data_IF_811221765839
#
_entry.id   IF_811221765839
#
_cell.length_a   1.000
_cell.length_b   1.000
_cell.length_c   1.000
_cell.angle_alpha   90.00
_cell.angle_beta   90.00
_cell.angle_gamma   90.00
#
_symmetry.space_group_name_H-M   'P 1'
#
loop_
_entity.id
_entity.type
_entity.pdbx_description
1 polymer ?
#
# COMPACT_ATOMS: atom_id res chain seq x y z
N UNK A 1 -49.79 -49.36 44.77
CA UNK A 1 -49.04 -48.08 44.11
C UNK A 1 -48.07 -48.48 43.91
N UNK A 2 -47.33 -48.90 42.82
CA UNK A 2 -45.81 -49.14 42.76
C UNK A 2 -45.71 -48.02 41.89
N UNK A 3 -44.00 -47.94 42.28
CA UNK A 3 -42.84 -46.87 41.30
C UNK A 3 -42.30 -47.36 40.30
N UNK A 4 -42.31 -46.35 39.46
CA UNK A 4 -41.49 -46.90 38.32
C UNK A 4 -39.69 -46.68 38.18
N UNK A 5 -39.15 -47.53 37.26
CA UNK A 5 -37.66 -47.86 37.18
C UNK A 5 -37.35 -46.77 36.60
N UNK A 6 -36.20 -46.16 36.52
CA UNK A 6 -35.50 -45.10 35.35
C UNK A 6 -34.31 -46.34 35.44
N UNK A 7 -33.89 -46.92 34.05
CA UNK A 7 -33.07 -47.07 33.26
C UNK A 7 -32.02 -46.12 32.78
N UNK A 8 -30.41 -46.27 33.41
CA UNK A 8 -29.39 -45.58 33.29
C UNK A 8 -28.67 -45.82 31.39
N UNK A 9 -28.74 -45.53 30.84
CA UNK A 9 -27.77 -45.82 29.43
C UNK A 9 -26.29 -45.44 30.10
N UNK A 10 -25.48 -46.17 30.00
CA UNK A 10 -24.06 -45.46 30.15
C UNK A 10 -23.54 -46.04 28.68
N UNK A 11 -22.77 -44.78 27.88
CA UNK A 11 -22.26 -44.99 26.51
C UNK A 11 -20.56 -44.66 26.96
N UNK A 12 -20.19 -45.99 26.59
CA UNK A 12 -18.62 -46.25 26.69
C UNK A 12 -18.00 -45.19 25.53
N UNK A 13 -17.61 -44.25 26.07
CA UNK A 13 -16.86 -43.32 24.89
C UNK A 13 -15.05 -44.17 24.59
N UNK A 14 -14.72 -44.79 23.54
CA UNK A 14 -13.33 -45.04 23.18
C UNK A 14 -12.65 -43.72 22.53
N UNK A 15 -11.89 -43.67 23.27
CA UNK A 15 -10.88 -42.85 22.87
C UNK A 15 -9.82 -42.72 21.25
N UNK A 16 -10.42 -42.15 20.26
CA UNK A 16 -9.83 -42.33 18.66
C UNK A 16 -8.49 -41.42 19.00
N UNK A 17 -7.63 -42.21 18.56
CA UNK A 17 -6.54 -41.50 18.66
C UNK A 17 -5.77 -41.08 16.98
N UNK A 18 -6.10 -39.71 17.35
CA UNK A 18 -6.40 -38.77 15.90
C UNK A 18 -4.90 -38.91 15.52
N UNK A 19 -4.19 -39.31 14.13
CA UNK A 19 -2.63 -39.16 13.62
C UNK A 19 -2.97 -37.60 13.11
N UNK A 20 -1.48 -36.71 13.37
CA UNK A 20 -1.49 -35.53 12.83
C UNK A 20 -1.48 -35.76 11.25
N UNK A 21 -2.19 -35.17 10.54
CA UNK A 21 -2.57 -35.13 8.75
C UNK A 21 -1.03 -34.21 8.75
N UNK A 22 -0.49 -34.75 7.16
CA UNK A 22 0.61 -34.75 6.63
C UNK A 22 0.47 -32.95 6.43
N UNK A 23 1.62 -32.00 6.72
CA UNK A 23 2.07 -30.88 6.26
C UNK A 23 1.99 -30.59 5.19
N UNK A 24 1.14 -29.57 4.45
CA UNK A 24 0.59 -29.19 3.29
C UNK A 24 2.19 -28.46 2.57
N UNK A 25 2.20 -28.93 1.28
CA UNK A 25 3.16 -28.22 0.83
C UNK A 25 3.27 -26.80 0.76
N UNK A 26 4.25 -25.86 1.21
CA UNK A 26 3.94 -24.23 0.78
C UNK A 26 3.45 -24.22 -0.52
N UNK A 27 2.14 -23.48 -0.63
CA UNK A 27 2.10 -22.77 -1.98
C UNK A 27 2.79 -22.11 -3.07
N UNK A 28 3.14 -22.27 -3.96
CA UNK A 28 4.07 -22.06 -4.93
C UNK A 28 4.50 -20.27 -4.77
N UNK A 29 4.95 -19.73 -4.76
CA UNK A 29 4.87 -18.05 -3.96
C UNK A 29 3.78 -17.14 -5.34
N UNK A 30 3.00 -16.69 -5.48
CA UNK A 30 2.84 -15.93 -6.70
C UNK A 30 3.82 -14.85 -7.48
N UNK A 31 3.66 -14.74 -8.70
CA UNK A 31 4.99 -14.51 -9.89
C UNK A 31 4.80 -12.55 -8.88
N UNK A 32 6.04 -12.20 -9.12
CA UNK A 32 6.98 -10.80 -8.54
C UNK A 32 7.21 -10.85 -9.61
N UNK A 33 7.13 -9.20 -9.94
CA UNK A 33 7.87 -8.79 -11.49
C UNK A 33 8.34 -7.33 -10.65
N UNK A 34 9.77 -6.99 -11.11
CA UNK A 34 10.24 -6.18 -10.22
C UNK A 34 10.91 -4.62 -11.25
N UNK A 35 10.72 -4.78 -12.50
CA UNK A 35 10.94 -4.34 -13.47
C UNK A 35 9.43 -4.61 -14.83
N UNK A 36 9.39 -3.33 -15.11
CA UNK A 36 8.24 -3.31 -16.46
C UNK A 36 8.53 -4.21 -17.41
N UNK A 37 9.81 -4.44 -17.88
CA UNK A 37 10.52 -5.14 -18.95
C UNK A 37 9.94 -6.89 -18.86
N UNK A 38 10.19 -7.53 -17.36
CA UNK A 38 9.85 -8.50 -16.92
C UNK A 38 8.34 -8.95 -16.74
N UNK A 39 7.48 -7.78 -16.44
CA UNK A 39 6.18 -7.73 -16.14
C UNK A 39 5.16 -7.66 -17.58
N UNK A 40 6.20 -7.00 -18.83
CA UNK A 40 5.96 -7.30 -20.15
C UNK A 40 5.78 -8.37 -20.99
N UNK A 41 6.90 -9.18 -20.39
CA UNK A 41 6.98 -10.70 -21.09
C UNK A 41 5.77 -11.20 -20.78
N UNK A 42 5.58 -11.41 -19.76
CA UNK A 42 4.69 -12.86 -19.11
C UNK A 42 3.37 -12.31 -19.57
N UNK A 43 2.77 -10.92 -20.13
CA UNK A 43 1.44 -11.07 -20.51
C UNK A 43 1.06 -9.73 -20.08
N UNK A 44 -0.55 -9.34 -20.95
CA UNK A 44 -1.04 -8.27 -21.28
C UNK A 44 -1.30 -7.30 -20.23
N UNK A 45 -1.53 -8.41 -18.57
CA UNK A 45 -2.09 -7.97 -17.85
C UNK A 45 -1.24 -6.45 -17.34
N UNK A 46 0.36 -6.11 -17.28
CA UNK A 46 0.70 -4.69 -16.81
C UNK A 46 0.55 -3.39 -17.93
N UNK A 47 0.48 -4.00 -19.08
CA UNK A 47 0.18 -3.42 -20.29
C UNK A 47 -0.81 -2.98 -19.93
N UNK A 48 -1.59 -3.43 -19.72
CA UNK A 48 -3.46 -3.01 -19.74
C UNK A 48 -3.83 -2.32 -18.16
N UNK A 49 -2.77 -2.82 -17.10
CA UNK A 49 -3.41 -1.91 -15.66
C UNK A 49 -2.83 -0.68 -16.25
N UNK A 50 -3.48 0.16 -15.61
CA UNK A 50 -2.73 1.71 -15.06
C UNK A 50 -4.00 2.87 -15.15
N UNK A 51 -3.76 3.89 -15.15
CA UNK A 51 -4.84 4.52 -15.13
C UNK A 51 -5.38 5.27 -16.42
N UNK A 52 -6.53 5.46 -16.68
CA UNK A 52 -7.57 6.41 -18.08
C UNK A 52 -8.01 7.44 -17.41
N UNK A 53 -7.28 8.84 -18.32
CA UNK A 53 -8.10 9.98 -18.17
C UNK A 53 -9.01 10.16 -19.24
N UNK A 54 -10.41 11.21 -19.42
CA UNK A 54 -10.60 11.57 -20.47
C UNK A 54 -11.60 12.63 -19.65
N UNK A 55 -12.60 13.60 -20.04
CA UNK A 55 -12.78 14.70 -19.87
C UNK A 55 -13.93 14.07 -18.83
N UNK A 56 -13.37 14.68 -17.36
CA UNK A 56 -14.90 14.27 -16.47
C UNK A 56 -14.89 13.17 -15.99
N UNK A 57 -13.98 11.99 -16.81
CA UNK A 57 -13.97 10.70 -16.16
C UNK A 57 -12.43 10.09 -16.04
N UNK A 58 -12.26 9.40 -15.18
CA UNK A 58 -11.29 8.73 -14.39
C UNK A 58 -11.42 7.08 -14.27
N UNK A 59 -10.33 6.13 -14.89
CA UNK A 59 -10.67 4.86 -14.42
C UNK A 59 -9.23 4.46 -14.42
N UNK A 60 -9.28 3.90 -13.20
CA UNK A 60 -8.18 2.91 -12.22
C UNK A 60 -8.25 1.48 -12.86
N UNK A 61 -7.79 0.86 -13.93
CA UNK A 61 -7.99 -0.39 -14.26
C UNK A 61 -6.74 -1.27 -13.77
N UNK A 62 -7.07 -2.62 -12.80
CA UNK A 62 -6.19 -3.04 -12.08
C UNK A 62 -6.22 -4.68 -12.59
N UNK A 63 -4.70 -4.98 -12.84
CA UNK A 63 -4.69 -6.76 -13.05
C UNK A 63 -4.99 -7.20 -12.01
N UNK A 64 -5.60 -8.37 -12.02
CA UNK A 64 -6.06 -9.20 -11.30
C UNK A 64 -5.72 -10.43 -11.35
N UNK A 65 -4.71 -10.81 -12.17
CA UNK A 65 -3.91 -11.63 -13.12
C UNK A 65 -4.64 -12.94 -13.83
N UNK A 66 -4.01 -13.92 -14.21
CA UNK A 66 -4.63 -14.10 -15.20
C UNK A 66 -5.56 -13.74 -16.15
N UNK A 67 -5.09 -12.58 -16.82
CA UNK A 67 -6.29 -11.59 -18.06
C UNK A 67 -7.10 -11.46 -17.47
N UNK A 68 -7.48 -11.71 -15.96
CA UNK A 68 -8.67 -10.95 -15.43
C UNK A 68 -8.36 -9.05 -15.21
N UNK A 69 -9.50 -8.51 -15.14
CA UNK A 69 -9.29 -7.20 -14.67
C UNK A 69 -10.37 -6.51 -13.90
N UNK A 70 -9.86 -5.32 -13.13
CA UNK A 70 -10.92 -4.66 -12.44
C UNK A 70 -10.75 -3.35 -12.89
N UNK A 71 -11.95 -2.73 -13.18
CA UNK A 71 -11.80 -1.22 -13.25
C UNK A 71 -13.26 -0.58 -12.35
N UNK A 72 -12.23 0.17 -11.73
CA UNK A 72 -12.73 1.30 -11.01
C UNK A 72 -13.05 3.15 -11.47
N UNK A 73 -14.51 3.14 -11.81
CA UNK A 73 -14.54 4.71 -12.51
C UNK A 73 -14.69 5.55 -11.42
N UNK A 74 -14.41 6.70 -11.49
CA UNK A 74 -14.42 7.81 -11.10
C UNK A 74 -15.30 8.90 -11.62
N UNK A 75 -15.99 9.72 -11.35
CA UNK A 75 -16.74 10.59 -12.03
C UNK A 75 -15.84 11.91 -11.60
N UNK A 76 -15.81 13.00 -12.56
CA UNK A 76 -15.23 13.85 -12.59
C UNK A 76 -13.41 14.08 -13.05
N UNK A 77 -13.19 13.06 -12.83
CA UNK A 77 -11.59 12.63 -12.91
C UNK A 77 -11.20 11.70 -12.21
N UNK A 78 -9.81 11.43 -11.92
CA UNK A 78 -9.04 10.18 -11.11
C UNK A 78 -9.00 11.02 -9.74
N UNK A 79 -8.48 9.49 -9.06
CA UNK A 79 -8.45 10.18 -7.68
C UNK A 79 -7.02 11.46 -7.74
N UNK A 80 -7.48 12.47 -6.59
CA UNK A 80 -6.66 14.00 -7.08
C UNK A 80 -6.27 14.59 -8.14
N UNK A 81 -7.25 14.16 -9.12
CA UNK A 81 -7.22 14.61 -10.34
C UNK A 81 -8.64 15.37 -11.32
N UNK A 82 -9.24 15.54 -10.27
CA UNK A 82 -10.86 15.97 -10.64
C UNK A 82 -11.92 15.04 -9.94
N UNK A 83 -11.72 13.66 -9.12
CA UNK A 83 -12.68 13.02 -8.94
C UNK A 83 -13.97 13.64 -7.96
N UNK A 84 -14.79 14.01 -8.17
CA UNK A 84 -15.77 14.75 -7.37
C UNK A 84 -16.41 13.98 -6.07
N UNK A 85 -15.71 12.73 -5.63
CA UNK A 85 -16.09 11.88 -4.42
C UNK A 85 -17.23 11.39 -4.32
N UNK A 86 -17.80 11.05 -5.48
CA UNK A 86 -18.78 10.47 -6.06
C UNK A 86 -18.66 8.58 -5.40
N UNK A 87 -19.74 8.10 -5.44
CA UNK A 87 -19.50 6.91 -5.40
C UNK A 87 -18.88 6.12 -6.33
N UNK A 88 -17.97 4.91 -6.42
CA UNK A 88 -17.23 4.11 -7.57
C UNK A 88 -17.31 3.42 -7.99
N UNK A 89 -17.53 3.01 -9.55
CA UNK A 89 -18.19 1.80 -9.79
C UNK A 89 -17.11 1.18 -9.83
N UNK A 90 -17.32 0.10 -9.77
CA UNK A 90 -16.44 -1.76 -10.06
C UNK A 90 -16.91 -3.16 -10.74
N UNK A 91 -16.42 -2.89 -11.79
CA UNK A 91 -16.53 -4.12 -12.62
C UNK A 91 -15.68 -5.03 -12.74
N UNK A 92 -15.77 -6.42 -13.05
CA UNK A 92 -14.64 -7.06 -13.73
C UNK A 92 -15.20 -7.70 -14.80
N UNK A 93 -13.43 -8.27 -15.65
CA UNK A 93 -13.92 -8.61 -16.90
C UNK A 93 -12.72 -9.28 -17.48
N UNK A 94 -12.55 -10.58 -18.35
CA UNK A 94 -11.75 -11.35 -18.66
C UNK A 94 -11.33 -10.42 -19.85
N UNK A 95 -9.97 -10.58 -20.49
CA UNK A 95 -9.25 -10.19 -21.79
C UNK A 95 -10.21 -11.14 -22.41
N UNK A 96 -10.74 -10.95 -23.68
CA UNK A 96 -10.48 -11.77 -24.89
C UNK A 96 -10.63 -11.20 -25.94
N UNK A 97 -9.89 -11.93 -26.75
CA UNK A 97 -9.94 -11.11 -28.57
C UNK A 97 -9.09 -10.19 -28.61
N UNK A 98 -8.23 -9.96 -27.37
CA UNK A 98 -7.27 -8.92 -27.55
C UNK A 98 -8.19 -7.05 -26.64
N UNK A 99 -9.17 -7.55 -26.39
CA UNK A 99 -9.96 -6.47 -25.44
C UNK A 99 -10.60 -6.84 -23.98
N UNK A 100 -10.36 -6.12 -23.47
CA UNK A 100 -11.11 -6.39 -22.29
C UNK A 100 -12.99 -5.50 -22.06
N UNK A 101 -13.46 -6.28 -22.60
CA UNK A 101 -15.02 -5.39 -22.46
C UNK A 101 -16.08 -5.89 -21.15
N UNK A 102 -15.59 -4.05 -20.05
CA UNK A 102 -17.26 -4.13 -19.06
C UNK A 102 -17.91 -3.96 -19.50
N UNK A 103 -19.01 -4.65 -18.82
CA UNK A 103 -20.76 -4.43 -19.46
C UNK A 103 -21.22 -4.17 -18.03
N UNK A 104 -21.66 -2.95 -17.39
CA UNK A 104 -22.38 -2.26 -16.68
C UNK A 104 -24.25 -2.28 -17.25
N UNK A 105 -25.29 -2.35 -16.53
CA UNK A 105 -26.59 -2.50 -16.93
C UNK A 105 -26.39 -1.07 -18.37
N UNK A 106 -26.58 -0.09 -18.14
CA UNK A 106 -26.74 1.01 -19.06
C UNK A 106 -25.14 1.74 -20.06
N UNK A 107 -24.51 1.03 -19.51
CA UNK A 107 -22.84 1.43 -20.45
C UNK A 107 -21.97 0.14 -20.44
N UNK A 108 -21.16 0.11 -21.21
CA UNK A 108 -20.60 -0.45 -21.51
C UNK A 108 -18.73 -0.34 -22.01
N UNK A 109 -17.38 -0.47 -21.33
CA UNK A 109 -16.40 0.13 -21.87
C UNK A 109 -15.79 -1.26 -22.33
N UNK A 110 -14.82 -0.74 -23.43
CA UNK A 110 -13.65 -1.29 -23.65
C UNK A 110 -12.05 -1.17 -23.93
N UNK A 111 -11.66 -1.67 -23.09
CA UNK A 111 -10.29 -1.75 -23.16
C UNK A 111 -9.15 -2.31 -23.82
N UNK A 112 -8.26 -1.61 -24.43
CA UNK A 112 -7.31 -2.10 -25.02
C UNK A 112 -5.73 -0.98 -24.61
N UNK A 113 -4.72 -2.06 -25.76
CA UNK A 113 -3.31 -1.28 -25.52
C UNK A 113 -3.40 0.41 -25.92
N UNK A 114 -4.36 0.79 -26.95
CA UNK A 114 -4.35 1.95 -27.25
C UNK A 114 -5.59 2.75 -26.72
N UNK A 115 -6.18 2.24 -25.11
CA UNK A 115 -6.82 3.27 -24.17
C UNK A 115 -8.08 2.26 -24.42
N UNK A 116 -9.29 2.99 -23.17
CA UNK A 116 -10.37 2.74 -22.84
C UNK A 116 -11.72 3.65 -24.06
N UNK A 117 -12.46 3.50 -24.02
CA UNK A 117 -13.50 3.93 -24.38
C UNK A 117 -14.72 3.28 -23.71
N UNK A 118 -15.54 4.16 -22.97
CA UNK A 118 -16.77 4.09 -22.32
C UNK A 118 -17.60 4.83 -23.18
N UNK A 119 -18.83 3.82 -23.29
CA UNK A 119 -19.98 4.12 -23.94
C UNK A 119 -21.11 3.82 -23.04
N UNK A 120 -22.26 4.85 -22.85
CA UNK A 120 -23.32 5.10 -21.89
C UNK A 120 -24.11 6.20 -21.99
N UNK A 121 -25.17 6.77 -20.99
CA UNK A 121 -26.08 7.37 -21.62
C UNK A 121 -25.58 8.85 -21.90
N UNK A 122 -24.76 9.62 -21.17
CA UNK A 122 -24.22 10.69 -22.12
C UNK A 122 -23.73 10.50 -23.03
N UNK A 123 -23.38 9.37 -23.91
CA UNK A 123 -22.50 9.30 -25.20
C UNK A 123 -21.39 8.47 -24.72
N UNK A 124 -20.54 8.33 -26.13
CA UNK A 124 -19.06 7.61 -26.00
C UNK A 124 -18.27 8.92 -25.65
N UNK A 125 -17.32 8.44 -24.85
CA UNK A 125 -15.96 9.10 -24.04
C UNK A 125 -14.57 7.90 -24.11
N UNK A 126 -13.81 8.83 -24.81
CA UNK A 126 -12.75 7.67 -24.82
C UNK A 126 -11.58 8.53 -23.82
N UNK A 127 -10.93 7.26 -23.02
CA UNK A 127 -9.68 7.95 -22.40
C UNK A 127 -8.61 7.86 -22.51
N UNK A 128 -7.58 8.15 -22.43
CA UNK A 128 -6.12 7.48 -22.66
C UNK A 128 -5.79 7.29 -21.63
N UNK A 129 -4.70 6.34 -21.71
CA UNK A 129 -3.64 5.68 -20.56
C UNK A 129 -2.65 7.14 -20.00
N UNK A 130 -2.76 7.07 -18.70
CA UNK A 130 -1.89 8.46 -18.46
C UNK A 130 -1.00 7.94 -17.12
N UNK A 131 0.06 8.39 -17.57
CA UNK A 131 1.33 8.38 -16.27
C UNK A 131 1.30 9.61 -15.40
N UNK A 132 0.48 9.44 -14.63
CA UNK A 132 1.35 10.77 -13.53
C UNK A 132 2.58 10.25 -12.49
N UNK A 133 2.95 11.26 -12.21
CA UNK A 133 4.08 11.30 -11.16
C UNK A 133 3.71 12.09 -10.12
N UNK A 134 4.56 11.64 -8.87
CA UNK A 134 4.85 12.68 -7.79
C UNK A 134 5.66 14.24 -8.14
N UNK A 135 4.54 15.32 -7.22
CA UNK A 135 5.32 16.57 -7.74
C UNK A 135 6.58 16.71 -7.06
N UNK A 136 6.79 15.77 -5.87
CA UNK A 136 7.80 15.96 -5.51
C UNK A 136 9.09 14.51 -5.47
N UNK A 137 8.57 14.14 -6.43
CA UNK A 137 9.83 12.93 -7.24
C UNK A 137 10.93 13.27 -7.65
N UNK A 138 11.86 12.85 -6.89
CA UNK A 138 13.37 13.75 -6.83
C UNK A 138 13.61 14.58 -6.22
N UNK A 139 12.97 14.85 -4.98
CA UNK A 139 13.22 16.27 -4.15
C UNK A 139 14.08 16.30 -3.94
N UNK A 140 15.44 17.31 -3.93
CA UNK A 140 16.72 17.24 -3.66
C UNK A 140 16.15 17.43 -2.02
N UNK A 141 17.03 16.75 -1.06
CA UNK A 141 17.36 17.70 0.21
C UNK A 141 17.47 19.04 0.35
N UNK A 142 16.53 19.73 1.08
CA UNK A 142 16.81 20.88 1.52
C UNK A 142 17.97 21.27 2.21
N UNK A 143 18.73 22.35 2.44
CA UNK A 143 19.95 22.85 3.38
C UNK A 143 19.99 22.26 4.39
N UNK A 144 20.62 21.68 5.34
CA UNK A 144 20.51 21.30 6.59
C UNK A 144 19.68 19.75 7.19
N UNK A 145 19.36 19.06 5.63
CA UNK A 145 19.14 18.13 5.67
C UNK A 145 19.61 17.19 6.28
N UNK A 146 18.95 15.78 7.21
CA UNK A 146 20.12 14.90 7.40
C UNK A 146 19.93 13.99 5.82
N UNK A 147 20.65 13.65 5.14
CA UNK A 147 20.60 12.60 4.08
C UNK A 147 20.91 11.36 4.49
N UNK A 148 19.46 10.69 5.06
CA UNK A 148 19.64 9.04 5.27
C UNK A 148 20.02 8.02 4.30
N UNK A 149 19.44 8.57 2.78
CA UNK A 149 19.62 7.60 1.74
C UNK A 149 19.85 8.27 0.57
N UNK A 150 20.42 8.19 -0.26
CA UNK A 150 21.13 8.63 -1.71
C UNK A 150 21.32 7.94 -2.50
N UNK A 151 21.22 6.49 -2.16
CA UNK A 151 21.79 5.47 -3.73
C UNK A 151 23.67 5.02 -3.64
N UNK A 152 24.45 6.03 -2.77
CA UNK A 152 26.18 5.61 -2.03
C UNK A 152 25.93 4.58 -1.96
N UNK A 153 25.73 4.55 -0.41
CA UNK A 153 25.95 3.44 0.44
C UNK A 153 24.75 3.50 1.37
N UNK A 154 24.28 1.86 2.25
CA UNK A 154 23.63 1.79 3.15
C UNK A 154 23.65 2.33 4.61
N UNK A 155 24.97 2.32 4.91
CA UNK A 155 25.48 2.76 5.93
C UNK A 155 24.45 3.44 7.18
N UNK A 156 23.70 4.57 7.21
CA UNK A 156 22.65 5.00 8.02
C UNK A 156 21.24 3.88 8.14
N UNK A 157 21.69 2.63 7.98
CA UNK A 157 21.02 1.90 8.02
C UNK A 157 21.21 0.58 8.77
N UNK A 158 20.91 -0.12 9.86
CA UNK A 158 20.60 -1.33 9.96
C UNK A 158 20.07 -2.27 9.58
N UNK A 159 20.51 -3.34 8.73
CA UNK A 159 19.93 -4.38 7.99
C UNK A 159 19.61 -3.83 6.95
N UNK A 160 20.06 -2.58 6.26
CA UNK A 160 19.91 -1.70 5.20
C UNK A 160 20.87 -2.51 3.90
N UNK A 161 20.30 -2.85 2.68
CA UNK A 161 21.50 -3.51 1.75
C UNK A 161 20.61 -3.00 0.24
N UNK A 162 21.77 -3.58 -0.62
CA UNK A 162 21.03 -2.93 -2.03
C UNK A 162 20.23 -3.67 -2.22
N UNK A 163 19.25 -3.84 -3.45
CA UNK A 163 18.54 -4.64 -4.65
C UNK A 163 19.42 -5.43 -5.45
N UNK A 164 19.05 -6.58 -5.28
CA UNK A 164 19.46 -7.87 -6.21
C UNK A 164 19.56 -7.79 -7.98
N UNK A 165 19.23 -6.04 -8.46
CA UNK A 165 19.49 -5.98 -9.83
C UNK A 165 20.06 -4.90 -9.99
N UNK A 166 20.71 -4.44 -8.73
CA UNK A 166 21.77 -3.17 -8.97
C UNK A 166 21.63 -1.90 -9.30
N UNK A 167 20.41 -1.32 -8.78
CA UNK A 167 19.73 -0.43 -9.47
C UNK A 167 19.83 0.77 -8.06
N UNK A 168 20.84 0.31 -7.09
CA UNK A 168 21.17 0.82 -5.42
C UNK A 168 20.08 1.86 -5.21
N UNK A 169 19.02 0.61 -5.16
CA UNK A 169 17.96 1.43 -4.37
C UNK A 169 17.98 0.00 -2.75
N UNK A 170 17.77 1.11 -1.46
CA UNK A 170 17.43 -0.08 -0.28
C UNK A 170 16.34 -0.63 -0.16
N UNK A 171 16.41 -1.71 0.36
CA UNK A 171 15.42 -3.23 0.18
C UNK A 171 14.84 -2.83 1.59
N UNK A 172 13.84 -2.96 1.17
CA UNK A 172 12.54 -2.93 3.06
C UNK A 172 13.26 -3.74 4.50
N UNK A 173 13.13 -3.68 5.20
CA UNK A 173 13.52 -4.54 6.30
C UNK A 173 14.58 -3.61 7.47
N UNK A 174 14.50 -2.08 6.97
CA UNK A 174 15.98 -1.90 7.60
C UNK A 174 15.16 -0.74 8.97
N UNK A 175 16.05 -0.01 9.43
CA UNK A 175 15.75 0.89 10.33
C UNK A 175 17.02 2.24 10.48
N UNK A 176 16.70 2.99 10.73
CA UNK A 176 17.79 4.25 10.72
C UNK A 176 18.87 3.56 12.35
N UNK A 177 20.28 3.77 11.82
CA UNK A 177 21.06 3.52 13.34
C UNK A 177 20.53 4.92 14.05
N UNK A 178 20.31 6.38 13.59
CA UNK A 178 20.25 7.03 14.22
C UNK A 178 18.83 6.76 14.91
N UNK A 179 18.61 6.84 16.09
CA UNK A 179 17.32 6.51 16.82
C UNK A 179 16.75 7.89 18.03
N UNK A 180 17.34 9.27 17.68
CA UNK A 180 16.87 10.04 18.52
C UNK A 180 15.58 11.26 17.81
N UNK A 181 15.31 10.78 17.05
CA UNK A 181 14.37 11.56 16.14
C UNK A 181 13.18 11.92 16.97
N UNK A 182 12.55 13.44 16.90
CA UNK A 182 12.22 13.79 17.64
C UNK A 182 10.53 13.92 16.92
N UNK A 183 10.91 15.57 16.54
CA UNK A 183 10.00 16.45 15.67
C UNK A 183 10.76 16.39 14.34
N UNK A 184 10.26 16.07 12.92
CA UNK A 184 11.13 16.44 11.61
C UNK A 184 9.78 15.79 9.94
N UNK A 185 10.15 16.82 9.32
CA UNK A 185 9.78 16.37 8.18
C UNK A 185 10.23 15.46 7.40
N UNK A 186 9.92 14.36 7.03
CA UNK A 186 10.48 12.99 6.56
C UNK A 186 10.03 13.14 4.80
N UNK A 187 10.84 13.16 3.98
CA UNK A 187 10.57 12.78 2.61
C UNK A 187 11.38 11.51 2.51
N UNK A 188 10.39 10.17 1.29
CA UNK A 188 10.88 9.18 1.51
C UNK A 188 10.21 8.96 0.30
N UNK A 189 11.26 7.95 -0.80
CA UNK A 189 10.34 7.33 -2.02
C UNK A 189 10.19 5.79 -2.22
N UNK A 190 9.13 5.36 -2.67
CA UNK A 190 9.22 3.80 -2.45
C UNK A 190 8.67 3.45 -3.90
N UNK A 191 8.93 1.93 -4.01
CA UNK A 191 8.70 1.32 -5.29
C UNK A 191 8.42 -0.15 -4.81
N UNK A 192 6.78 -0.16 -5.44
CA UNK A 192 6.30 -1.46 -5.60
C UNK A 192 6.30 -2.44 -6.61
N UNK A 193 6.48 -3.79 -5.93
CA UNK A 193 6.77 -4.57 -7.19
C UNK A 193 5.28 -4.68 -8.35
N UNK A 194 5.41 -5.12 -8.98
CA UNK A 194 4.24 -5.71 -10.45
C UNK A 194 3.38 -7.50 -9.38
N UNK A 195 2.86 -7.63 -8.73
CA UNK A 195 2.35 -8.80 -8.20
C UNK A 195 0.89 -8.93 -8.58
N UNK A 196 0.59 -9.17 -9.57
CA UNK A 196 -1.26 -9.14 -9.90
C UNK A 196 -1.93 -10.24 -9.57
N UNK A 197 -1.32 -11.62 -8.85
CA UNK A 197 -2.43 -12.71 -8.34
C UNK A 197 -2.16 -12.41 -6.54
N UNK A 198 -0.99 -11.48 -6.28
CA UNK A 198 -1.20 -10.86 -4.81
C UNK A 198 -2.43 -10.11 -4.18
N UNK A 199 -2.94 -10.56 -2.98
CA UNK A 199 -4.07 -9.90 -2.45
C UNK A 199 -3.51 -9.35 -0.78
N UNK A 200 -4.92 -8.45 -0.19
CA UNK A 200 -4.44 -7.90 0.56
C UNK A 200 -3.36 -7.61 1.22
N UNK A 201 -2.72 -8.41 2.49
CA UNK A 201 -1.75 -7.68 2.97
C UNK A 201 0.13 -8.78 2.03
N UNK A 202 -0.33 -9.60 1.60
CA UNK A 202 0.77 -10.11 0.31
C UNK A 202 0.82 -9.35 -0.58
N UNK A 203 0.37 -8.32 -1.03
CA UNK A 203 0.67 -7.33 -2.05
C UNK A 203 1.34 -6.22 -2.05
N UNK A 204 2.51 -6.90 -2.05
CA UNK A 204 3.36 -5.70 -1.80
C UNK A 204 3.89 -4.86 -0.44
N UNK A 205 3.34 -5.77 0.51
CA UNK A 205 3.65 -4.80 1.96
C UNK A 205 4.87 -4.84 2.30
N UNK A 206 4.79 -3.63 3.04
CA UNK A 206 6.05 -2.91 3.98
C UNK A 206 5.35 -2.34 4.62
N UNK A 207 6.03 -0.70 5.48
CA UNK A 207 5.96 -0.33 5.99
C UNK A 207 6.98 1.25 6.71
N UNK A 208 6.48 2.30 6.56
CA UNK A 208 7.63 3.50 7.13
C UNK A 208 6.97 4.28 8.33
N UNK A 209 7.58 3.84 9.49
CA UNK A 209 7.53 4.07 11.05
C UNK A 209 8.20 5.24 10.91
N UNK A 210 7.51 6.10 11.81
CA UNK A 210 7.87 7.02 12.55
C UNK A 210 8.32 6.78 13.97
N UNK A 211 9.79 6.59 14.30
CA UNK A 211 10.08 6.37 15.80
C UNK A 211 10.12 4.78 16.37
N UNK A 212 10.25 4.00 14.96
CA UNK A 212 10.14 2.68 15.53
C UNK A 212 8.62 2.37 15.90
N UNK A 213 7.76 3.04 15.83
CA UNK A 213 6.37 2.97 16.60
C UNK A 213 4.99 3.22 15.62
N UNK A 214 5.09 4.33 14.96
CA UNK A 214 3.89 4.79 14.34
C UNK A 214 4.41 4.75 12.71
N UNK A 215 3.20 3.69 12.15
CA UNK A 215 3.43 3.42 10.62
C UNK A 215 2.52 3.99 9.80
N UNK A 216 2.99 4.75 8.61
CA UNK A 216 2.17 5.22 7.20
C UNK A 216 2.35 3.82 7.10
N UNK A 217 1.27 3.18 6.41
CA UNK A 217 1.78 2.04 5.44
C UNK A 217 1.94 1.97 3.91
N UNK A 218 2.95 1.00 4.05
CA UNK A 218 2.67 0.61 2.48
C UNK A 218 2.65 -0.42 1.93
N UNK A 219 1.53 -0.35 0.78
CA UNK A 219 1.12 -1.20 0.23
C UNK A 219 0.75 -1.25 -0.97
N UNK A 220 1.04 -2.50 -2.46
CA UNK A 220 0.12 -1.92 -3.59
C UNK A 220 -1.41 -2.08 -3.39
N UNK A 221 -1.93 -0.55 -3.03
CA UNK A 221 -3.51 -0.55 -3.04
C UNK A 221 -4.29 0.07 -3.83
N UNK A 222 -3.48 -0.23 -5.10
CA UNK A 222 -3.74 0.54 -6.62
C UNK A 222 -4.86 0.55 -7.10
N UNK A 223 -6.05 1.52 -6.64
CA UNK A 223 -7.27 1.08 -7.64
C UNK A 223 -8.24 0.35 -6.00
N UNK A 224 -7.55 0.38 -4.95
CA UNK A 224 -8.66 -0.13 -3.57
C UNK A 224 -9.20 1.15 -2.84
N UNK A 225 -9.99 0.73 -1.63
CA UNK A 225 -11.12 1.37 -1.03
C UNK A 225 -9.93 2.89 -0.55
N UNK A 226 -8.60 3.02 -0.01
CA UNK A 226 -8.12 3.48 1.03
C UNK A 226 -8.25 3.28 2.06
N UNK A 227 -8.42 1.92 3.04
CA UNK A 227 -8.75 1.48 4.18
C UNK A 227 -7.23 2.09 5.31
N UNK A 228 -7.84 1.96 6.68
CA UNK A 228 -6.58 2.20 7.17
C UNK A 228 -5.08 1.35 7.10
N UNK A 229 -5.23 0.09 6.44
CA UNK A 229 -4.27 -0.61 6.58
C UNK A 229 -3.94 -1.08 5.34
N UNK A 230 -4.13 -0.13 4.08
CA UNK A 230 -3.93 0.17 3.10
C UNK A 230 -3.03 1.66 2.50
N UNK A 231 -2.49 1.24 1.81
CA UNK A 231 -1.00 2.32 1.12
C UNK A 231 -1.36 3.51 1.70
N UNK A 232 -0.63 4.48 2.89
CA UNK A 232 -1.14 6.09 2.85
C UNK A 232 -1.82 5.77 4.34
N UNK A 233 -2.43 4.85 4.87
CA UNK A 233 -3.29 4.66 6.25
C UNK A 233 -2.36 4.61 7.20
N UNK A 234 -2.59 5.14 8.71
CA UNK A 234 -2.05 5.45 9.05
C UNK A 234 -2.18 3.75 9.76
N UNK A 235 -1.55 2.85 10.08
CA UNK A 235 -1.99 1.24 10.38
C UNK A 235 -3.15 1.26 11.34
N UNK A 236 -4.64 0.72 11.33
CA UNK A 236 -5.19 0.22 12.20
C UNK A 236 -5.50 1.82 12.88
N UNK A 237 -5.47 2.94 12.88
CA UNK A 237 -6.28 4.06 13.04
C UNK A 237 -7.08 4.38 12.74
N UNK A 238 -6.22 5.38 11.09
CA UNK A 238 -6.53 5.99 10.64
C UNK A 238 -6.79 5.72 8.41
N UNK A 239 -7.93 5.71 7.70
CA UNK A 239 -7.48 5.53 6.39
C UNK A 239 -7.23 7.01 6.47
N UNK A 240 -6.57 6.88 4.77
CA UNK A 240 -6.27 8.53 4.32
C UNK A 240 -7.34 8.83 3.30
N UNK A 241 -7.23 10.18 3.92
CA UNK A 241 -8.78 10.50 2.59
C UNK A 241 -9.21 10.45 1.50
N UNK A 242 -7.95 10.34 0.79
CA UNK A 242 -8.14 9.56 -0.11
C UNK A 242 -7.26 8.54 -0.95
N UNK A 243 -7.28 7.62 -1.67
CA UNK A 243 -6.38 6.40 -2.17
C UNK A 243 -5.40 6.83 -3.19
N UNK A 244 -4.26 7.39 -2.95
CA UNK A 244 -3.42 8.11 -4.04
C UNK A 244 -2.29 7.41 -4.37
N UNK A 245 -2.35 6.10 -3.91
CA UNK A 245 -1.15 5.10 -4.62
C UNK A 245 -1.39 4.92 -6.12
N UNK A 246 0.03 5.05 -6.65
CA UNK A 246 -0.25 5.05 -8.24
C UNK A 246 0.00 2.93 -8.55
N UNK A 247 0.32 3.20 -9.60
CA UNK A 247 -0.08 1.42 -10.33
C UNK A 247 1.97 1.30 -9.63
N UNK A 248 1.72 -0.10 -9.53
CA UNK A 248 3.41 -0.91 -8.58
C UNK A 248 4.22 -0.71 -10.29
N UNK A 249 5.64 -0.47 -9.82
CA UNK A 249 6.09 -0.62 -10.75
C UNK A 249 6.57 1.32 -11.27
N UNK A 250 6.22 1.99 -10.20
CA UNK A 250 5.80 3.33 -10.06
C UNK A 250 6.18 3.93 -8.64
N UNK A 251 7.32 4.86 -9.17
CA UNK A 251 7.86 5.57 -7.86
C UNK A 251 6.77 6.47 -7.57
N UNK A 252 6.48 6.33 -6.07
CA UNK A 252 5.53 6.90 -4.91
C UNK A 252 6.37 7.81 -3.97
N UNK A 253 5.79 8.87 -3.45
CA UNK A 253 6.07 9.96 -2.27
C UNK A 253 5.71 9.55 -1.37
N UNK A 254 6.25 9.81 0.19
CA UNK A 254 5.71 9.95 1.06
C UNK A 254 6.89 10.92 1.51
N UNK A 255 5.54 12.54 1.71
CA UNK A 255 6.05 13.67 2.42
C UNK A 255 5.40 13.80 4.22
N UNK A 256 6.13 13.52 4.98
CA UNK A 256 5.65 13.04 6.41
C UNK A 256 6.19 14.35 7.48
N UNK A 257 5.40 14.85 7.66
CA UNK A 257 5.31 16.07 8.91
C UNK A 257 4.88 15.26 10.31
N UNK A 258 6.03 15.02 11.26
CA UNK A 258 6.44 14.54 12.14
C UNK A 258 5.84 15.55 13.76
N UNK A 259 5.67 15.13 14.62
CA UNK A 259 5.66 15.65 16.13
C UNK A 259 5.39 14.39 17.02
N UNK A 260 6.47 14.54 17.82
CA UNK A 260 6.55 13.05 18.93
C UNK A 260 5.70 13.32 20.11
N UNK A 261 4.77 12.29 20.72
CA UNK A 261 4.26 12.63 22.00
C UNK A 261 4.82 13.27 22.95
N UNK A 262 4.42 13.54 24.03
CA UNK A 262 5.07 14.46 24.77
C UNK A 262 4.84 13.71 26.21
N UNK A 263 5.64 13.82 27.04
CA UNK A 263 5.18 13.28 28.22
C UNK A 263 6.50 13.86 29.52
N UNK A 264 5.27 14.07 30.61
CA UNK A 264 6.13 14.97 32.18
C UNK A 264 7.08 14.26 32.13
N UNK A 265 7.70 14.95 33.42
CA UNK A 265 8.77 14.32 34.17
C UNK A 265 8.77 13.46 35.01
N UNK A 266 7.68 12.55 34.85
CA UNK A 266 7.46 11.19 35.81
C UNK A 266 6.76 10.35 34.95
N UNK A 267 7.25 10.74 33.26
CA UNK A 267 7.24 9.60 32.41
C UNK A 267 5.56 9.26 32.08
N UNK A 268 4.60 10.09 32.27
CA UNK A 268 3.37 10.43 31.93
C UNK A 268 3.14 10.97 30.98
N UNK A 269 1.84 10.10 29.94
CA UNK A 269 2.42 10.86 28.06
C UNK A 269 0.80 12.41 28.56
N UNK A 270 1.84 13.24 28.16
CA UNK A 270 0.69 14.68 28.34
C UNK A 270 0.42 15.13 26.63
N UNK A 271 0.67 14.72 25.53
CA UNK A 271 0.12 15.08 24.20
C UNK A 271 0.71 13.71 23.17
N UNK A 272 -0.62 13.11 22.25
CA UNK A 272 -0.41 12.26 21.48
C UNK A 272 0.71 13.15 20.49
N UNK A 273 1.35 11.61 19.51
CA UNK A 273 2.08 12.30 18.66
C UNK A 273 0.88 12.64 17.61
N UNK A 274 1.44 13.60 16.56
CA UNK A 274 0.85 14.22 15.59
C UNK A 274 1.57 13.97 14.42
N UNK A 275 0.51 13.45 13.17
CA UNK A 275 1.30 13.51 11.83
C UNK A 275 0.28 14.12 11.14
N UNK A 276 1.07 14.22 10.21
CA UNK A 276 0.63 14.83 8.65
C UNK A 276 1.16 14.58 7.41
N UNK A 277 0.52 13.49 6.36
CA UNK A 277 0.79 12.71 5.12
C UNK A 277 0.90 13.51 3.88
N UNK A 278 1.56 13.64 2.89
CA UNK A 278 1.50 13.85 1.71
C UNK A 278 1.94 12.61 1.05
N UNK A 279 0.72 11.91 0.47
CA UNK A 279 1.04 10.85 -0.80
C UNK A 279 0.93 11.16 -2.00
N UNK A 280 2.17 11.35 -3.13
CA UNK A 280 2.21 11.78 -4.32
C UNK A 280 2.01 13.05 -3.95
N UNK A 281 2.19 13.99 -3.29
CA UNK A 281 2.18 15.66 -3.40
C UNK A 281 1.03 15.72 -2.65
N UNK A 282 -0.02 15.13 -2.50
CA UNK A 282 -1.68 15.17 -1.92
C UNK A 282 -1.69 15.34 -0.26
N UNK A 283 -2.14 16.19 -0.12
CA UNK A 283 -2.38 15.54 1.51
C UNK A 283 -3.34 14.59 1.73
N UNK A 284 -3.03 13.25 2.62
CA UNK A 284 -3.86 12.36 2.95
C UNK A 284 -4.50 12.81 3.89
N UNK A 285 -3.83 12.79 5.37
CA UNK A 285 -3.96 12.86 6.80
C UNK A 285 -3.03 14.36 6.67
N UNK A 286 -4.22 15.34 7.53
CA UNK A 286 -3.41 16.34 7.75
C UNK A 286 -4.02 16.35 9.58
N UNK A 287 -2.64 16.62 10.28
CA UNK A 287 -2.38 16.86 11.47
C UNK A 287 -3.27 15.60 12.65
N UNK A 288 -3.35 14.55 11.91
CA UNK A 288 -3.72 13.31 12.92
C UNK A 288 -3.13 12.90 13.67
N UNK A 289 -4.04 13.21 14.99
CA UNK A 289 -3.31 12.67 16.29
C UNK A 289 -3.15 11.01 16.62
N UNK A 290 -2.22 10.36 16.65
CA UNK A 290 -1.97 8.86 17.08
C UNK A 290 -1.84 8.78 18.71
N UNK A 291 -3.08 7.98 19.56
CA UNK A 291 -3.03 7.94 20.79
C UNK A 291 -2.23 6.93 20.81
N UNK A 292 -1.72 6.12 20.41
CA UNK A 292 -0.62 4.85 20.60
C UNK A 292 0.06 4.38 19.70
N UNK A 293 1.16 3.26 19.87
CA UNK A 293 1.56 3.03 18.26
C UNK A 293 1.02 2.15 17.64
N UNK A 294 1.15 1.63 16.62
CA UNK A 294 0.47 0.88 15.38
C UNK A 294 1.06 -0.23 15.27
N UNK A 295 0.14 -1.35 14.76
CA UNK A 295 0.83 -2.68 14.16
C UNK A 295 2.33 -3.28 15.59
N UNK A 296 3.37 -3.68 14.40
CA UNK A 296 4.43 -4.13 14.89
C UNK A 296 5.14 -3.43 15.62
N UNK A 297 5.30 -1.84 15.77
CA UNK A 297 5.69 -0.61 16.26
C UNK A 297 5.82 -0.85 17.98
N UNK A 298 6.75 -0.21 18.49
CA UNK A 298 7.54 -0.59 19.41
C UNK A 298 6.60 0.31 20.67
N UNK A 299 6.39 0.14 22.17
CA UNK A 299 5.61 0.92 23.07
C UNK A 299 6.67 2.59 22.77
N UNK A 300 5.56 3.48 23.13
CA UNK A 300 6.04 4.78 23.08
C UNK A 300 6.62 5.14 24.44
N UNK A 301 7.40 6.25 24.70
CA UNK A 301 8.20 6.92 25.74
C UNK A 301 8.61 7.81 25.02
N UNK A 302 9.07 8.75 25.93
CA UNK A 302 10.08 9.98 26.20
C UNK A 302 10.96 10.34 25.07
N UNK A 303 11.58 9.33 24.29
CA UNK A 303 12.84 8.81 23.68
C UNK A 303 12.46 8.71 22.06
N UNK A 304 13.44 9.72 21.37
CA UNK A 304 13.37 9.87 19.71
C UNK A 304 13.33 8.49 19.44
N UNK A 305 13.36 8.04 18.15
CA UNK A 305 13.40 7.14 17.68
C UNK A 305 13.75 6.96 16.21
N UNK A 306 13.98 6.17 15.84
CA UNK A 306 14.80 5.00 14.51
C UNK A 306 13.38 5.79 13.06
N UNK A 307 13.89 6.07 12.13
CA UNK A 307 13.14 5.63 11.14
C UNK A 307 13.03 4.33 11.00
N UNK A 308 11.95 3.03 10.78
CA UNK A 308 11.79 2.16 10.05
C UNK A 308 11.09 1.71 9.06
N UNK A 309 12.24 0.96 7.97
CA UNK A 309 11.15 0.44 6.43
C UNK A 309 10.89 -1.06 6.99
N UNK A 310 9.60 -1.29 7.43
CA UNK A 310 9.25 -2.73 7.94
C UNK A 310 9.56 -3.63 6.41
N UNK A 311 10.20 -4.93 6.67
CA UNK A 311 10.21 -5.84 5.97
C UNK A 311 9.11 -6.94 5.90
N UNK A 312 8.51 -7.29 5.12
CA UNK A 312 7.10 -7.54 5.46
C UNK A 312 7.24 -8.85 4.00
N UNK A 313 8.26 -10.05 3.82
CA UNK A 313 7.99 -10.45 2.76
C UNK A 313 8.38 -10.25 1.41
N UNK A 314 8.21 -9.05 1.32
CA UNK A 314 7.93 -8.62 0.19
C UNK A 314 8.87 -7.80 -1.09
N UNK A 315 9.28 -7.54 -1.65
CA UNK A 315 10.66 -6.70 -2.49
C UNK A 315 10.22 -5.48 -2.60
N UNK A 316 9.87 -4.68 -1.63
CA UNK A 316 9.69 -2.86 -1.76
C UNK A 316 11.14 -2.46 -1.62
N UNK A 317 11.30 -1.30 -2.42
CA UNK A 317 11.83 -0.51 -2.63
C UNK A 317 11.99 0.50 -2.32
N UNK A 318 13.28 1.38 -1.84
CA UNK A 318 13.21 2.66 -1.48
C UNK A 318 14.69 3.57 -2.36
N UNK A 319 14.09 4.85 -2.52
CA UNK A 319 15.41 5.79 -2.35
C UNK A 319 14.98 7.07 -1.95
N UNK A 320 16.07 8.12 -2.24
CA UNK A 320 15.74 9.77 -1.90
C UNK A 320 15.36 9.56 -0.50
N UNK A 321 15.98 9.06 0.61
CA UNK A 321 15.13 9.40 2.03
C UNK A 321 15.82 10.55 2.27
N UNK A 322 15.78 11.33 3.07
CA UNK A 322 15.99 12.64 3.91
C UNK A 322 14.87 12.61 5.30
N UNK A 323 15.34 13.81 5.92
CA UNK A 323 14.42 14.30 6.72
C UNK A 323 15.33 15.88 7.29
N UNK A 324 14.31 16.62 7.42
CA UNK A 324 14.43 17.82 8.40
C UNK A 324 14.16 18.65 9.90
N UNK A 325 15.20 18.08 11.02
CA UNK A 325 14.47 18.36 12.66
C UNK A 325 13.87 19.64 12.40
N UNK A 326 13.09 19.97 12.92
CA UNK A 326 12.23 20.96 14.17
C UNK A 326 12.55 20.95 15.25
#
# INVERSE_FOLDING_TARGET
MKSPLFFALFLALCPQLSSPLPAQEPKPKAPTYLTAKEALKEGPDFDLQGEYAGEKLGVQVIALGAETFRAVIHQGGLPGAGWDKSEKVEIEAKLSDGKVDFVGDAWKAALTTNGLSVDGASGKVSLKKVQRESPTLAAKPPAGAVVLFDGSNCDAFVGGHFDDLNRNLLASGSKTMQADFQNYTLHVEFLLPFKPLGRGQDRANSGVYMQDRYEVQVLDSFGLKGLNNECGGIYSKTAPSVNMCFPPLRWQTYDIDFTAAKYDAAGGKTQNAVISVRHNGFLIHDKVEIAGPTGGGKKEDATGGAIQLQGHGNPVYYRNIWLVTK
#
